data_IF_143414596894
#
_entry.id   IF_143414596894
#
_cell.length_a   1.000
_cell.length_b   1.000
_cell.length_c   1.000
_cell.angle_alpha   90.00
_cell.angle_beta   90.00
_cell.angle_gamma   90.00
#
_symmetry.space_group_name_H-M   'P 1'
#
loop_
_entity.id
_entity.type
_entity.pdbx_description
1 polymer ?
#
# COMPACT_ATOMS: atom_id res chain seq x y z
N UNK A 1 17.47 -0.05 22.59
CA UNK A 1 16.21 -0.28 22.95
C UNK A 1 15.50 0.75 22.44
N UNK A 2 13.98 0.48 21.80
CA UNK A 2 13.31 1.57 20.70
C UNK A 2 12.24 1.52 21.72
N UNK A 3 11.40 2.41 22.08
CA UNK A 3 9.92 2.43 23.03
C UNK A 3 9.55 3.72 22.11
N UNK A 4 8.15 3.10 21.59
CA UNK A 4 7.34 3.85 21.12
C UNK A 4 5.67 4.68 21.82
N UNK A 5 5.08 5.02 21.21
CA UNK A 5 3.93 5.30 21.45
C UNK A 5 3.18 5.27 20.20
N UNK A 6 2.01 4.42 19.16
CA UNK A 6 1.98 4.15 17.51
C UNK A 6 0.99 3.03 17.81
N UNK A 7 -0.15 3.57 16.35
CA UNK A 7 -0.66 2.64 16.59
C UNK A 7 -0.33 1.26 15.82
N UNK A 8 1.21 0.86 15.67
CA UNK A 8 1.40 -0.50 15.86
C UNK A 8 2.99 -0.62 15.12
N UNK A 9 3.60 -1.45 14.96
CA UNK A 9 4.73 -1.36 14.60
C UNK A 9 4.79 -2.41 13.16
N UNK A 10 5.50 -2.28 12.17
CA UNK A 10 5.84 -3.12 11.19
C UNK A 10 7.22 -3.74 11.06
N UNK A 11 7.22 -5.24 11.34
CA UNK A 11 8.52 -5.75 11.33
C UNK A 11 8.63 -6.19 9.54
N UNK A 12 9.42 -6.44 8.93
CA UNK A 12 9.58 -6.65 7.34
C UNK A 12 10.61 -7.16 6.73
N UNK A 13 10.52 -7.78 5.91
CA UNK A 13 11.73 -8.63 5.05
C UNK A 13 12.09 -7.68 3.91
N UNK A 14 13.20 -7.58 2.91
CA UNK A 14 13.70 -6.52 2.30
C UNK A 14 12.38 -6.93 1.13
N UNK A 15 11.49 -7.97 1.09
CA UNK A 15 10.58 -8.50 0.04
C UNK A 15 9.62 -7.48 0.50
N UNK A 16 9.23 -7.56 1.54
CA UNK A 16 7.94 -6.63 2.12
C UNK A 16 8.21 -5.36 2.41
N UNK A 17 9.44 -4.75 2.31
CA UNK A 17 9.89 -3.58 2.42
C UNK A 17 9.24 -2.56 1.38
N UNK A 18 8.83 -2.83 0.23
CA UNK A 18 8.14 -2.38 -0.91
C UNK A 18 6.52 -2.19 -0.76
N UNK A 19 5.92 -3.30 0.17
CA UNK A 19 4.86 -2.99 0.42
C UNK A 19 4.07 -2.69 1.25
N UNK A 20 3.53 -2.60 2.54
CA UNK A 20 2.72 -1.63 3.60
C UNK A 20 4.28 -0.84 4.92
N UNK A 21 5.05 -1.25 4.70
CA UNK A 21 6.10 -0.56 5.27
C UNK A 21 6.53 0.42 4.43
N UNK A 22 6.84 0.60 3.10
CA UNK A 22 6.87 1.44 2.18
C UNK A 22 5.70 2.41 2.73
N UNK A 23 4.52 2.25 2.67
CA UNK A 23 3.32 3.20 2.76
C UNK A 23 3.38 4.13 4.42
N UNK A 24 4.45 2.78 5.29
CA UNK A 24 3.98 3.88 6.30
C UNK A 24 5.54 4.73 6.67
N UNK A 25 5.98 5.11 5.82
CA UNK A 25 7.33 5.60 5.65
C UNK A 25 8.61 4.90 5.51
N UNK A 26 8.56 3.42 5.90
CA UNK A 26 9.95 2.67 5.34
C UNK A 26 10.70 2.85 4.41
N UNK A 27 11.80 2.81 4.59
CA UNK A 27 12.78 2.27 3.62
C UNK A 27 12.61 1.32 2.28
N UNK A 28 12.59 1.73 1.16
CA UNK A 28 12.39 0.09 0.32
C UNK A 28 14.17 -0.33 0.76
N UNK A 29 14.22 -1.84 0.98
CA UNK A 29 15.35 -2.69 1.03
C UNK A 29 15.44 -3.49 -0.55
N UNK A 30 16.94 -3.50 -0.55
CA UNK A 30 17.00 -4.52 -1.67
C UNK A 30 17.15 -5.79 -1.82
N UNK A 31 16.08 -6.68 -2.50
CA UNK A 31 16.26 -8.04 -1.73
C UNK A 31 17.21 -9.13 -1.48
N UNK A 32 18.43 -8.59 -2.11
CA UNK A 32 19.59 -9.37 -1.61
C UNK A 32 20.07 -8.91 -0.20
N UNK A 33 19.68 -8.07 0.49
CA UNK A 33 20.30 -7.99 1.53
C UNK A 33 19.69 -8.40 2.99
N UNK A 34 20.26 -9.00 3.78
CA UNK A 34 20.16 -9.68 5.24
C UNK A 34 20.03 -9.29 6.18
N UNK A 35 18.39 -8.59 5.84
CA UNK A 35 18.34 -7.64 7.05
C UNK A 35 16.60 -7.64 7.34
N UNK A 36 15.96 -7.51 8.60
CA UNK A 36 14.70 -6.94 8.64
C UNK A 36 15.15 -5.83 8.41
N UNK A 37 13.52 -4.57 7.88
CA UNK A 37 13.10 -3.12 8.47
C UNK A 37 12.00 -3.01 9.44
N UNK A 38 12.17 -2.48 10.65
CA UNK A 38 11.42 -2.36 11.56
C UNK A 38 10.70 -0.63 11.21
N UNK A 39 9.53 -0.28 11.23
CA UNK A 39 8.75 0.82 10.99
C UNK A 39 7.77 1.13 12.02
N UNK A 40 7.57 2.11 12.97
CA UNK A 40 6.30 2.35 13.11
C UNK A 40 5.46 3.03 12.41
N UNK A 41 3.77 2.63 12.90
CA UNK A 41 2.70 3.11 12.56
C UNK A 41 2.26 4.38 13.05
N UNK A 42 2.37 5.93 12.42
CA UNK A 42 1.41 6.84 13.24
C UNK A 42 2.32 7.23 14.64
N UNK A 43 3.61 7.00 14.54
CA UNK A 43 4.03 7.15 15.93
C UNK A 43 3.82 8.25 16.48
N UNK A 44 3.28 8.45 17.71
CA UNK A 44 3.83 10.25 18.18
C UNK A 44 4.29 11.25 18.29
N UNK A 45 6.12 10.25 18.16
CA UNK A 45 6.86 10.86 18.16
C UNK A 45 7.55 11.46 16.77
N UNK A 46 7.48 12.18 16.54
CA UNK A 46 7.71 13.08 15.29
C UNK A 46 9.14 12.53 14.44
N UNK A 47 9.76 12.43 15.32
CA UNK A 47 11.33 12.34 15.26
C UNK A 47 12.27 10.69 15.12
N UNK A 48 10.53 10.15 14.96
CA UNK A 48 11.09 8.27 15.17
C UNK A 48 11.91 8.21 13.86
N UNK A 49 12.76 7.30 13.42
CA UNK A 49 13.11 6.69 12.30
C UNK A 49 13.09 5.31 12.00
N UNK A 50 12.76 4.82 10.95
CA UNK A 50 12.86 3.51 10.89
C UNK A 50 13.84 3.03 11.15
N UNK A 51 14.16 1.54 11.62
CA UNK A 51 15.47 0.77 11.86
C UNK A 51 15.41 -0.20 10.91
N UNK A 52 16.72 -0.97 11.23
CA UNK A 52 16.90 -1.56 9.85
C UNK A 52 18.12 -2.53 10.75
N UNK A 53 18.46 -3.79 10.91
CA UNK A 53 18.70 -4.63 11.65
C UNK A 53 19.18 -6.46 10.66
N UNK A 54 19.94 -6.72 11.55
CA UNK A 54 20.30 -7.65 10.55
C UNK A 54 19.48 -8.96 11.03
N UNK A 55 19.06 -9.73 9.83
CA UNK A 55 18.31 -10.79 10.04
C UNK A 55 18.77 -11.79 10.87
N UNK A 56 19.69 -12.13 11.36
CA UNK A 56 19.91 -12.84 12.45
C UNK A 56 19.51 -12.26 13.98
N UNK A 57 19.03 -10.82 13.63
CA UNK A 57 18.58 -10.36 15.54
C UNK A 57 17.18 -11.30 15.30
N UNK A 58 17.08 -11.18 17.14
CA UNK A 58 15.90 -11.57 17.10
C UNK A 58 15.17 -10.50 17.55
N UNK A 59 13.94 -9.86 17.74
CA UNK A 59 13.18 -8.33 17.79
C UNK A 59 11.99 -9.23 18.70
N UNK A 60 12.40 -8.43 19.67
CA UNK A 60 11.43 -8.72 20.79
C UNK A 60 10.85 -7.63 21.43
N UNK A 61 9.30 -7.46 21.04
CA UNK A 61 8.50 -6.18 21.66
C UNK A 61 7.59 -6.97 22.54
N UNK A 62 7.67 -6.04 23.56
CA UNK A 62 7.41 -6.15 25.05
C UNK A 62 6.57 -5.11 25.28
N UNK A 63 6.23 -4.73 26.59
CA UNK A 63 5.61 -4.14 27.21
C UNK A 63 4.17 -3.27 26.28
N UNK A 64 3.42 -4.33 25.51
CA UNK A 64 2.60 -3.82 24.65
C UNK A 64 1.42 -3.47 25.17
N UNK A 65 0.78 -2.14 25.81
CA UNK A 65 -0.04 -2.00 25.94
C UNK A 65 -1.49 -1.05 25.08
N UNK A 66 -2.53 -1.32 25.42
CA UNK A 66 -3.47 -1.03 24.52
C UNK A 66 -4.45 -0.67 25.05
N UNK A 67 -5.58 0.50 24.73
CA UNK A 67 -7.05 0.56 25.60
C UNK A 67 -8.26 -0.36 24.84
N UNK A 68 -7.98 -1.44 23.43
CA UNK A 68 -8.50 -2.55 22.73
C UNK A 68 -7.82 -3.59 23.06
N UNK A 69 -7.91 -4.13 21.82
CA UNK A 69 -7.05 -5.72 21.79
C UNK A 69 -5.72 -5.20 21.22
N UNK A 70 -4.94 -5.81 21.18
CA UNK A 70 -3.94 -5.76 19.62
C UNK A 70 -3.88 -6.93 18.91
N UNK A 71 -3.35 -7.15 17.96
CA UNK A 71 -3.20 -8.27 16.63
C UNK A 71 -1.95 -8.48 16.47
N UNK A 72 -1.37 -9.42 15.97
CA UNK A 72 -0.24 -9.77 15.19
C UNK A 72 -1.12 -10.00 13.88
N UNK A 73 -0.48 -9.30 12.70
CA UNK A 73 -1.24 -9.24 11.56
C UNK A 73 -0.13 -9.80 10.54
N UNK A 74 0.08 -11.03 10.01
CA UNK A 74 1.02 -11.50 9.14
C UNK A 74 0.35 -11.42 7.19
N UNK A 75 0.91 -10.79 6.76
CA UNK A 75 0.73 -10.39 5.20
C UNK A 75 -0.37 -10.15 4.88
N UNK A 76 -1.12 -9.16 5.90
CA UNK A 76 -2.45 -8.39 6.12
C UNK A 76 -3.28 -9.98 5.68
N UNK A 77 -3.27 -11.00 6.01
CA UNK A 77 -4.24 -12.29 6.06
C UNK A 77 -4.55 -12.59 7.26
N UNK A 78 -3.88 -13.11 7.88
CA UNK A 78 -3.86 -14.46 9.39
C UNK A 78 -3.53 -13.25 10.59
N UNK A 79 -4.46 -12.95 11.82
CA UNK A 79 -4.72 -12.25 12.46
C UNK A 79 -4.48 -13.10 13.76
N UNK A 80 -3.94 -13.01 14.77
CA UNK A 80 -3.21 -13.27 16.02
C UNK A 80 -3.60 -12.23 17.27
N UNK A 81 -4.20 -12.97 18.50
CA UNK A 81 -4.19 -11.98 19.63
C UNK A 81 -2.97 -12.07 20.16
N UNK A 82 -2.67 -10.76 20.54
CA UNK A 82 -1.15 -10.67 21.59
C UNK A 82 -1.41 -10.33 22.91
N UNK A 83 -0.82 -11.06 23.86
CA UNK A 83 -1.38 -10.78 25.59
C UNK A 83 -0.39 -9.89 25.96
N UNK A 84 1.03 -10.16 26.21
CA UNK A 84 2.02 -9.28 26.21
C UNK A 84 2.72 -9.06 25.13
N UNK A 85 3.81 -10.21 24.84
CA UNK A 85 4.60 -9.93 23.99
C UNK A 85 5.06 -10.65 22.30
N UNK A 86 5.70 -10.31 21.70
CA UNK A 86 6.60 -11.03 20.48
C UNK A 86 7.08 -10.46 20.19
N UNK A 87 8.03 -12.14 19.46
CA UNK A 87 9.57 -12.09 18.67
C UNK A 87 8.70 -12.36 17.71
N UNK A 88 10.26 -11.80 16.58
CA UNK A 88 10.19 -12.14 15.89
C UNK A 88 11.67 -12.46 15.21
N UNK A 89 11.84 -13.51 14.61
CA UNK A 89 13.12 -13.99 14.18
C UNK A 89 13.12 -14.47 12.74
N UNK A 90 14.38 -15.11 12.15
CA UNK A 90 14.21 -15.43 11.01
C UNK A 90 13.77 -16.93 10.76
N UNK A 91 13.29 -17.69 9.90
CA UNK A 91 13.43 -19.04 10.09
C UNK A 91 13.84 -19.26 8.75
N UNK A 92 14.64 -21.02 9.33
CA UNK A 92 15.80 -21.51 8.57
C UNK A 92 14.34 -22.97 8.43
N UNK A 93 14.57 -23.67 7.19
CA UNK A 93 15.01 -23.03 5.74
C UNK A 93 14.27 -21.93 5.66
N UNK A 94 14.83 -20.88 4.94
CA UNK A 94 14.13 -19.44 4.33
C UNK A 94 13.08 -20.19 2.77
N UNK A 95 12.23 -19.50 2.66
CA UNK A 95 11.10 -19.70 1.39
C UNK A 95 12.59 -19.36 0.02
N UNK A 96 12.57 -19.58 -0.76
CA UNK A 96 12.68 -19.45 -1.86
C UNK A 96 12.34 -19.07 -2.82
N UNK A 97 12.30 -18.00 -3.65
CA UNK A 97 10.74 -17.49 -4.29
C UNK A 97 11.66 -17.38 -5.96
N UNK A 98 11.15 -18.15 -6.78
CA UNK A 98 12.22 -18.41 -8.20
C UNK A 98 11.19 -17.28 -9.01
N UNK A 99 12.42 -16.40 -9.63
CA UNK A 99 11.63 -15.64 -10.76
C UNK A 99 11.08 -16.27 -12.09
N UNK A 100 9.99 -16.17 -12.86
CA UNK A 100 10.22 -17.22 -14.32
C UNK A 100 10.58 -16.12 -15.09
N UNK A 101 10.37 -14.81 -14.85
CA UNK A 101 10.48 -13.56 -15.71
C UNK A 101 11.51 -12.86 -15.87
N UNK A 102 13.00 -12.57 -16.38
CA UNK A 102 14.30 -12.55 -15.93
C UNK A 102 14.18 -10.75 -16.72
N UNK A 103 13.17 -10.56 -17.74
CA UNK A 103 13.38 -9.12 -18.21
C UNK A 103 13.42 -7.58 -17.45
N UNK A 104 12.60 -7.96 -16.20
CA UNK A 104 12.63 -6.50 -15.48
C UNK A 104 13.62 -6.69 -13.97
N UNK A 105 14.33 -5.95 -14.38
CA UNK A 105 15.38 -6.06 -12.79
C UNK A 105 14.78 -5.35 -11.44
N UNK A 106 15.04 -6.18 -10.59
CA UNK A 106 14.28 -5.74 -8.95
C UNK A 106 13.82 -3.87 -8.94
N UNK A 107 15.24 -3.28 -9.50
CA UNK A 107 14.92 -2.21 -9.41
C UNK A 107 14.38 -0.90 -10.28
N UNK A 108 14.26 -1.79 -11.61
CA UNK A 108 13.26 -1.37 -12.80
C UNK A 108 11.75 -1.68 -12.04
N UNK A 109 11.22 -2.40 -11.25
CA UNK A 109 10.00 -2.83 -10.76
C UNK A 109 10.16 -1.63 -9.58
N UNK A 110 10.99 -1.81 -8.38
CA UNK A 110 10.73 -0.63 -7.28
C UNK A 110 10.80 0.77 -7.64
N UNK A 111 11.55 1.29 -9.02
CA UNK A 111 11.45 2.39 -9.18
C UNK A 111 10.01 2.66 -10.32
N UNK A 112 9.17 1.74 -10.73
CA UNK A 112 7.88 2.25 -11.05
C UNK A 112 6.92 1.73 -10.04
N UNK A 113 6.93 1.22 -8.54
CA UNK A 113 6.16 1.30 -7.37
C UNK A 113 6.27 2.78 -7.09
N UNK A 114 7.49 2.84 -6.30
CA UNK A 114 7.80 4.44 -6.29
C UNK A 114 7.41 5.46 -7.08
N UNK A 115 7.38 5.67 -8.03
CA UNK A 115 6.66 6.50 -8.93
C UNK A 115 5.37 6.79 -9.06
N UNK A 116 4.95 5.57 -9.34
CA UNK A 116 3.67 4.99 -8.79
C UNK A 116 3.14 6.20 -7.57
N UNK A 117 3.51 5.43 -6.55
CA UNK A 117 3.55 6.10 -5.03
C UNK A 117 3.53 7.49 -5.06
N UNK A 118 4.51 7.72 -5.40
CA UNK A 118 4.77 9.62 -5.48
C UNK A 118 3.22 10.22 -6.17
N UNK A 119 3.25 10.03 -7.74
CA UNK A 119 2.06 10.27 -8.13
C UNK A 119 0.36 9.81 -8.00
N UNK A 120 0.51 9.10 -6.94
CA UNK A 120 -0.64 8.66 -6.05
C UNK A 120 -1.01 9.92 -4.95
N UNK A 121 0.11 10.36 -4.09
CA UNK A 121 0.21 11.22 -3.46
C UNK A 121 0.16 12.37 -3.96
N UNK A 122 0.78 12.53 -4.96
CA UNK A 122 0.08 13.91 -5.82
C UNK A 122 -1.26 14.46 -6.14
N UNK A 123 -1.64 13.31 -6.46
CA UNK A 123 -3.19 13.36 -7.27
C UNK A 123 -4.25 13.74 -6.30
N UNK A 124 -5.07 14.79 -6.98
CA UNK A 124 -6.22 15.22 -6.18
C UNK A 124 -7.50 14.72 -5.40
N UNK A 125 -7.61 14.80 -4.15
CA UNK A 125 -8.33 13.49 -3.03
C UNK A 125 -9.42 13.50 -4.36
N UNK A 126 -10.33 13.99 -5.20
CA UNK A 126 -11.59 13.57 -6.21
C UNK A 126 -11.18 12.77 -6.44
N UNK A 127 -10.01 13.00 -7.25
CA UNK A 127 -9.09 11.51 -8.50
C UNK A 127 -9.01 10.49 -7.66
N UNK A 128 -8.62 10.45 -6.30
CA UNK A 128 -7.89 9.65 -5.56
C UNK A 128 -9.34 8.64 -5.29
N UNK A 129 -10.41 9.37 -5.07
CA UNK A 129 -11.78 8.85 -4.65
C UNK A 129 -12.10 8.33 -5.84
N UNK A 130 -12.58 8.58 -6.80
CA UNK A 130 -12.94 7.93 -7.89
C UNK A 130 -12.08 6.92 -8.31
N UNK A 131 -10.82 6.88 -8.79
CA UNK A 131 -10.14 5.96 -8.76
C UNK A 131 -10.21 4.59 -7.56
N UNK A 132 -10.65 4.98 -6.65
CA UNK A 132 -10.77 3.42 -5.57
C UNK A 132 -12.30 2.91 -5.43
N UNK A 133 -12.90 3.91 -6.39
CA UNK A 133 -14.72 3.92 -6.38
C UNK A 133 -14.45 2.61 -7.84
N UNK A 134 -14.10 2.99 -8.87
CA UNK A 134 -13.52 2.24 -9.96
C UNK A 134 -13.05 1.09 -9.89
N UNK A 135 -12.16 0.47 -8.71
CA UNK A 135 -10.93 -0.19 -8.50
C UNK A 135 -12.36 -1.24 -8.02
N UNK A 136 -13.13 -0.65 -6.83
CA UNK A 136 -14.56 -1.48 -6.29
C UNK A 136 -15.49 -2.28 -7.06
N UNK A 137 -15.76 -1.45 -7.36
CA UNK A 137 -17.46 -1.57 -7.96
C UNK A 137 -16.85 -1.80 -9.95
N UNK A 138 -16.03 -1.36 -10.19
CA UNK A 138 -15.53 -1.75 -12.06
C UNK A 138 -15.92 -0.24 -12.56
N UNK A 139 -16.23 -0.79 -13.61
CA UNK A 139 -16.89 0.12 -14.53
C UNK A 139 -17.95 1.15 -14.36
N UNK A 140 -18.15 2.25 -14.94
CA UNK A 140 -18.61 3.21 -14.17
C UNK A 140 -19.38 4.13 -15.15
N UNK A 141 -20.86 4.76 -15.22
CA UNK A 141 -20.83 5.95 -15.76
C UNK A 141 -20.75 7.16 -14.59
N UNK A 142 -20.46 8.39 -15.34
CA UNK A 142 -20.52 9.71 -14.51
C UNK A 142 -21.34 10.50 -13.55
N UNK A 143 -22.62 9.85 -14.26
CA UNK A 143 -24.06 9.81 -13.22
C UNK A 143 -23.93 8.68 -11.91
N UNK A 144 -23.42 7.63 -11.79
CA UNK A 144 -23.21 6.31 -11.05
C UNK A 144 -22.21 7.43 -10.20
N UNK A 145 -21.16 7.74 -10.98
CA UNK A 145 -19.73 8.25 -10.19
C UNK A 145 -20.55 9.47 -9.27
N UNK A 146 -20.99 10.29 -9.69
CA UNK A 146 -21.53 11.07 -8.83
C UNK A 146 -22.37 11.09 -7.69
N UNK A 147 -23.42 10.17 -7.95
CA UNK A 147 -23.95 9.71 -6.84
C UNK A 147 -23.69 9.01 -5.98
N UNK A 148 -22.56 7.82 -6.39
CA UNK A 148 -21.43 7.15 -4.63
C UNK A 148 -20.70 7.89 -4.66
N UNK A 149 -20.04 9.45 -5.30
CA UNK A 149 -19.28 9.97 -4.25
C UNK A 149 -19.51 11.20 -3.57
N UNK A 150 -21.16 11.29 -3.67
CA UNK A 150 -21.29 12.51 -3.85
C UNK A 150 -20.92 13.76 -3.65
N UNK A 151 -20.17 13.38 -4.75
CA UNK A 151 -19.04 15.41 -5.15
C UNK A 151 -19.89 15.57 -6.54
N UNK A 152 -20.35 16.58 -6.40
CA UNK A 152 -20.45 17.87 -7.89
C UNK A 152 -20.57 17.39 -9.01
N UNK A 153 -21.31 17.22 -9.91
CA UNK A 153 -20.98 16.51 -10.91
C UNK A 153 -19.83 17.37 -12.20
N UNK A 154 -19.36 18.97 -11.66
CA UNK A 154 -18.38 19.54 -12.06
C UNK A 154 -16.75 19.13 -11.70
N UNK A 155 -16.52 18.52 -10.14
CA UNK A 155 -15.91 18.11 -9.60
C UNK A 155 -15.59 16.34 -10.26
N UNK A 156 -16.35 15.45 -10.48
CA UNK A 156 -16.57 14.57 -11.00
C UNK A 156 -15.49 14.76 -12.71
N UNK A 157 -16.50 15.85 -13.52
CA UNK A 157 -16.05 15.97 -14.54
C UNK A 157 -14.48 16.11 -14.33
N UNK A 158 -13.95 17.06 -13.43
CA UNK A 158 -12.15 17.38 -13.89
C UNK A 158 -11.70 16.47 -13.27
N UNK A 159 -12.07 15.74 -11.95
CA UNK A 159 -11.24 14.18 -11.65
C UNK A 159 -11.15 13.48 -12.83
N UNK A 160 -12.37 12.74 -13.61
CA UNK A 160 -12.47 11.91 -14.63
C UNK A 160 -11.33 12.15 -15.68
N UNK A 161 -11.46 13.72 -16.11
CA UNK A 161 -10.33 14.34 -17.14
C UNK A 161 -9.24 14.37 -16.55
N UNK A 162 -8.66 14.29 -15.38
CA UNK A 162 -7.35 14.30 -14.85
C UNK A 162 -7.00 12.42 -14.90
N UNK A 163 -7.92 11.47 -14.73
CA UNK A 163 -7.25 10.07 -14.21
C UNK A 163 -7.55 9.77 -15.92
N UNK A 164 -8.32 10.14 -17.18
CA UNK A 164 -7.88 9.98 -18.45
C UNK A 164 -6.30 10.67 -18.92
N UNK A 165 -6.22 11.89 -18.75
CA UNK A 165 -5.18 12.39 -19.11
C UNK A 165 -3.51 11.62 -18.65
N UNK A 166 -3.61 11.46 -16.99
CA UNK A 166 -2.77 10.48 -16.78
C UNK A 166 -2.91 9.09 -17.17
N UNK A 167 -3.31 8.47 -17.83
CA UNK A 167 -4.33 7.08 -18.47
C UNK A 167 -4.49 6.34 -17.23
N UNK A 168 -4.86 6.34 -16.00
CA UNK A 168 -5.12 5.53 -15.25
C UNK A 168 -6.74 4.95 -15.75
N UNK A 169 -7.59 5.57 -15.79
CA UNK A 169 -8.91 5.11 -16.72
C UNK A 169 -9.12 5.27 -18.32
N UNK A 170 -9.67 4.34 -18.65
CA UNK A 170 -10.29 4.76 -20.16
C UNK A 170 -11.64 4.95 -20.15
N UNK A 171 -11.99 5.87 -21.26
CA UNK A 171 -13.43 6.28 -21.82
C UNK A 171 -14.01 4.79 -22.51
N UNK A 172 -15.05 4.26 -22.65
CA UNK A 172 -15.74 3.25 -23.51
C UNK A 172 -17.72 3.88 -23.39
N UNK A 173 -17.87 3.61 -24.60
CA UNK A 173 -19.25 3.89 -24.90
C UNK A 173 -19.92 2.93 -24.63
N UNK A 174 -21.24 3.01 -23.98
CA UNK A 174 -22.27 1.62 -23.40
C UNK A 174 -22.94 1.09 -24.36
N UNK A 175 -22.52 -0.26 -24.43
CA UNK A 175 -22.93 -1.03 -25.50
C UNK A 175 -24.98 -1.05 -26.01
N UNK A 176 -25.39 -0.64 -24.81
CA UNK A 176 -26.63 -0.37 -24.23
C UNK A 176 -27.39 1.28 -24.77
N UNK A 177 -26.66 1.82 -24.28
CA UNK A 177 -26.49 3.21 -24.99
C UNK A 177 -25.55 4.16 -25.31
N UNK A 178 -25.41 4.31 -26.41
CA UNK A 178 -24.27 4.86 -27.06
C UNK A 178 -24.04 6.59 -26.47
N UNK A 179 -25.19 7.03 -26.03
CA UNK A 179 -25.41 8.26 -25.37
C UNK A 179 -24.37 8.36 -24.07
N UNK A 180 -24.47 7.10 -23.53
CA UNK A 180 -23.61 7.22 -21.67
C UNK A 180 -21.96 6.72 -22.21
N UNK A 181 -21.10 7.13 -21.56
CA UNK A 181 -20.08 7.18 -21.23
C UNK A 181 -19.44 6.14 -20.13
N UNK A 182 -19.18 5.37 -20.58
CA UNK A 182 -18.17 4.37 -19.43
C UNK A 182 -17.06 4.78 -18.96
N UNK A 183 -16.39 4.57 -17.39
CA UNK A 183 -15.24 4.54 -17.75
C UNK A 183 -14.79 3.65 -16.54
N UNK A 184 -13.71 3.09 -16.65
CA UNK A 184 -13.30 1.93 -16.30
C UNK A 184 -11.68 2.41 -16.28
N UNK A 185 -11.00 1.29 -14.95
CA UNK A 185 -9.51 1.06 -14.76
C UNK A 185 -8.77 0.94 -16.41
N UNK A 186 -7.71 1.46 -16.12
CA UNK A 186 -6.78 0.70 -17.23
C UNK A 186 -5.70 0.02 -16.50
N UNK A 187 -6.10 -1.34 -17.22
CA UNK A 187 -4.72 -2.22 -16.27
C UNK A 187 -3.43 -2.02 -16.71
N UNK A 188 -2.73 -1.29 -15.45
CA UNK A 188 -1.67 -0.73 -15.26
C UNK A 188 -0.70 -2.25 -15.49
N UNK A 189 -0.16 -2.43 -16.93
CA UNK A 189 0.52 -2.94 -17.15
C UNK A 189 2.41 -3.43 -16.58
#
# INVERSE_FOLDING_TARGET
>A
VWHDSSDGVIISTPTGSSAYSMSAGGPVIFQSSNVFGIVSVNSLDTTRRPLIVSDNSIIEIDEISSRLHCDVVLDGIDRYKVNNNVEATKFIPPARIVRVKVDSTAISALAKKVKLAEELLAMPPSSKLLLKILEYEGSMTQKELASKTLLPARTVRLALKHLMNKGYIKRKVSIRDARQKIYEITKLN
#
